data_IF_044272061367
#
_entry.id   IF_044272061367
#
_cell.length_a   1.000
_cell.length_b   1.000
_cell.length_c   1.000
_cell.angle_alpha   90.00
_cell.angle_beta   90.00
_cell.angle_gamma   90.00
#
_symmetry.space_group_name_H-M   'P 1'
#
loop_
_entity.id
_entity.type
_entity.pdbx_description
1 polymer ?
#
# COMPACT_ATOMS: atom_id res chain seq x y z
N UNK A 1 11.38 -1.67 -4.00
CA UNK A 1 11.40 -1.02 -3.14
C UNK A 1 9.88 -0.35 -2.93
N UNK A 2 9.26 -0.04 -1.81
CA UNK A 2 8.22 0.51 -1.03
C UNK A 2 8.48 1.68 -0.14
N UNK A 3 8.09 3.08 -0.70
CA UNK A 3 8.24 4.18 0.06
C UNK A 3 7.11 5.13 0.66
N UNK A 4 6.52 4.78 2.03
CA UNK A 4 5.32 5.89 2.05
C UNK A 4 5.35 6.76 2.66
N UNK A 5 5.35 8.24 2.63
CA UNK A 5 5.21 9.33 3.14
C UNK A 5 3.97 10.01 3.37
N UNK A 6 4.00 11.59 3.45
CA UNK A 6 3.02 12.03 4.25
C UNK A 6 2.47 12.65 2.50
N UNK A 7 2.85 12.71 1.59
CA UNK A 7 2.37 12.73 0.51
C UNK A 7 1.80 11.82 -0.05
N UNK A 8 1.98 10.14 -0.13
CA UNK A 8 1.74 8.97 -0.78
C UNK A 8 2.94 7.76 -0.88
N UNK A 9 2.10 7.06 -1.42
CA UNK A 9 3.17 5.24 -1.62
C UNK A 9 3.72 5.75 -2.91
N UNK A 10 4.76 5.33 -2.89
CA UNK A 10 5.33 5.06 -3.95
C UNK A 10 6.11 3.60 -4.32
N UNK A 11 6.19 3.08 -5.29
CA UNK A 11 6.86 1.81 -5.38
C UNK A 11 7.67 1.76 -6.83
N UNK A 12 8.89 1.46 -6.38
CA UNK A 12 9.91 1.05 -7.55
C UNK A 12 10.55 -0.60 -7.26
N UNK A 13 10.41 -1.18 -9.05
CA UNK A 13 10.81 -2.32 -8.96
C UNK A 13 11.83 -2.62 -9.61
N UNK A 14 12.95 -2.39 -9.29
CA UNK A 14 14.33 -2.05 -10.10
C UNK A 14 14.69 -3.02 -11.71
N UNK A 15 14.40 -4.44 -10.84
CA UNK A 15 14.43 -5.71 -12.44
C UNK A 15 14.07 -5.19 -13.53
N UNK A 16 12.55 -4.93 -13.50
CA UNK A 16 11.26 -4.47 -14.35
C UNK A 16 11.37 -3.63 -14.80
N UNK A 17 11.92 -2.48 -14.04
CA UNK A 17 11.62 -0.56 -14.55
C UNK A 17 10.05 -0.21 -13.88
N UNK A 18 9.05 -1.45 -13.82
CA UNK A 18 7.84 -0.88 -13.16
C UNK A 18 8.45 0.28 -12.25
N UNK A 19 7.31 1.07 -11.90
CA UNK A 19 7.36 2.25 -10.81
C UNK A 19 5.49 3.07 -11.34
N UNK A 20 5.46 3.36 -9.47
CA UNK A 20 3.75 3.31 -9.53
C UNK A 20 4.04 4.76 -8.51
N UNK A 21 3.24 5.62 -8.30
CA UNK A 21 3.07 6.88 -7.11
C UNK A 21 1.81 7.06 -7.11
N UNK A 22 1.24 6.93 -5.79
CA UNK A 22 -0.21 7.02 -5.54
C UNK A 22 -0.34 8.01 -4.52
N UNK A 23 -1.12 9.00 -4.30
CA UNK A 23 -1.44 9.72 -3.06
C UNK A 23 -2.38 9.24 -1.62
N UNK A 24 -1.67 9.84 -0.69
CA UNK A 24 -3.01 9.14 0.61
C UNK A 24 -3.98 9.28 0.47
N UNK A 25 -4.53 10.12 0.09
CA UNK A 25 -6.00 11.41 0.09
C UNK A 25 -6.89 10.37 -0.94
N UNK A 26 -6.56 8.97 -1.83
CA UNK A 26 -6.74 8.64 -3.26
C UNK A 26 -6.97 6.83 -2.47
N UNK A 27 -6.22 6.75 -1.15
CA UNK A 27 -6.52 5.54 -0.57
C UNK A 27 -8.05 5.02 -0.35
N UNK A 28 -8.67 3.87 -0.48
CA UNK A 28 -9.98 4.10 -0.49
C UNK A 28 -10.30 2.92 0.78
N UNK A 29 -9.40 1.92 0.56
CA UNK A 29 -9.28 0.69 1.64
C UNK A 29 -7.47 -0.06 1.39
N UNK A 30 -7.50 -0.06 2.92
CA UNK A 30 -6.07 -1.15 3.43
C UNK A 30 -6.41 -2.63 3.71
N UNK A 31 -6.15 -3.21 2.95
CA UNK A 31 -6.79 -5.03 3.81
C UNK A 31 -4.98 -6.00 4.02
N UNK A 32 -5.25 -6.38 5.10
CA UNK A 32 -3.90 -7.30 5.43
C UNK A 32 -4.44 -9.32 5.14
N UNK A 33 -3.86 -9.94 5.09
CA UNK A 33 -3.86 -11.22 4.75
C UNK A 33 -2.33 -11.63 4.61
N UNK A 34 -2.79 -13.06 5.17
CA UNK A 34 -1.51 -13.95 5.00
C UNK A 34 -1.63 -15.19 4.47
N UNK A 35 -1.13 -16.20 3.01
CA UNK A 35 -1.59 -17.14 3.25
C UNK A 35 -0.20 -18.26 2.83
N UNK A 36 -0.25 -19.51 3.39
CA UNK A 36 0.85 -20.06 3.85
C UNK A 36 1.91 -19.63 4.12
N UNK A 37 2.02 -18.44 4.97
CA UNK A 37 2.94 -17.35 6.08
C UNK A 37 3.46 -16.25 4.62
N UNK A 38 3.08 -16.39 3.59
CA UNK A 38 2.91 -15.16 2.77
C UNK A 38 2.21 -14.04 3.41
N UNK A 39 2.71 -12.52 3.44
CA UNK A 39 1.96 -11.69 3.80
C UNK A 39 1.12 -10.98 2.52
N UNK A 40 0.35 -10.12 2.29
CA UNK A 40 -0.24 -9.70 1.13
C UNK A 40 -0.94 -8.82 2.15
N UNK A 41 -0.65 -7.13 1.53
CA UNK A 41 -1.01 -6.04 1.34
C UNK A 41 -1.78 -5.49 0.30
N UNK A 42 -3.62 -5.47 0.19
CA UNK A 42 -4.49 -4.96 -0.18
C UNK A 42 -4.40 -3.44 -0.58
N UNK A 43 -4.25 -2.68 -1.64
CA UNK A 43 -5.09 -1.46 -1.99
C UNK A 43 -5.88 -1.00 -3.13
N UNK A 44 -6.84 -0.49 -2.41
CA UNK A 44 -7.93 0.27 -3.47
C UNK A 44 -7.46 1.67 -3.60
N UNK A 45 -7.89 2.03 -4.28
CA UNK A 45 -7.76 3.80 -4.91
C UNK A 45 -9.12 4.12 -5.45
N UNK A 46 -9.03 5.28 -5.44
CA UNK A 46 -10.12 6.60 -6.02
C UNK A 46 -10.83 6.01 -7.09
N UNK A 47 -10.02 5.89 -7.97
CA UNK A 47 -9.94 5.78 -9.80
C UNK A 47 -10.29 4.11 -9.88
N UNK A 48 -10.42 3.16 -8.77
CA UNK A 48 -10.61 1.94 -8.75
C UNK A 48 -9.43 1.16 -9.27
N UNK A 49 -8.08 1.35 -9.51
CA UNK A 49 -7.40 1.09 -8.94
C UNK A 49 -6.86 -0.68 -7.87
N UNK A 50 -6.55 -1.47 -7.93
CA UNK A 50 -5.93 -2.12 -7.08
C UNK A 50 -4.57 -2.93 -6.89
N UNK A 51 -3.63 -2.78 -5.91
CA UNK A 51 -2.30 -3.24 -5.87
C UNK A 51 -2.21 -4.06 -5.04
N UNK A 52 -1.88 -4.98 -5.21
CA UNK A 52 -1.39 -6.44 -4.41
C UNK A 52 0.02 -6.25 -3.89
N UNK A 53 0.29 -5.76 -2.56
CA UNK A 53 1.94 -5.58 -2.37
C UNK A 53 2.16 -7.24 -1.69
N UNK A 54 2.95 -8.56 -2.09
CA UNK A 54 3.27 -9.36 -1.73
C UNK A 54 5.07 -9.57 -1.68
N UNK A 55 5.18 -10.11 -0.04
CA UNK A 55 6.11 -10.90 -0.12
C UNK A 55 7.46 -9.66 0.38
N UNK A 56 6.91 -8.87 1.34
CA UNK A 56 7.35 -7.61 1.82
C UNK A 56 8.16 -8.22 3.49
N UNK A 57 8.75 -8.46 3.98
CA UNK A 57 9.82 -8.69 4.89
C UNK A 57 8.97 -7.76 5.92
N UNK A 58 8.94 -6.51 6.03
CA UNK A 58 8.44 -5.12 6.80
C UNK A 58 7.09 -5.14 6.54
N UNK A 59 6.02 -6.15 6.04
CA UNK A 59 5.05 -6.06 5.47
C UNK A 59 3.50 -5.75 6.72
N UNK A 60 3.75 -6.23 8.21
CA UNK A 60 2.98 -5.51 9.07
C UNK A 60 3.58 -4.44 9.52
N UNK A 61 4.17 -3.38 9.44
CA UNK A 61 4.85 -2.18 9.48
C UNK A 61 4.36 -1.20 8.53
N UNK A 62 4.68 -1.90 7.59
CA UNK A 62 4.27 -1.15 5.89
C UNK A 62 2.24 -0.78 6.23
N UNK A 63 1.55 -2.56 6.17
CA UNK A 63 0.00 -1.95 6.79
C UNK A 63 -0.67 -1.34 7.60
N UNK A 64 0.07 -1.38 8.67
CA UNK A 64 0.00 -0.61 9.94
C UNK A 64 0.19 1.41 9.71
N UNK A 65 0.88 1.33 8.68
CA UNK A 65 1.44 3.05 8.06
C UNK A 65 0.29 2.93 6.98
N UNK A 66 0.10 2.08 6.29
CA UNK A 66 -1.30 2.70 5.26
C UNK A 66 -2.56 2.73 5.98
N UNK A 67 -2.99 1.77 6.83
CA UNK A 67 -3.62 1.82 7.14
C UNK A 67 -4.35 2.96 8.11
N UNK A 68 -3.51 3.68 8.67
CA UNK A 68 -3.38 5.15 9.53
C UNK A 68 -3.97 5.94 8.49
N UNK A 69 -3.06 5.64 7.09
CA UNK A 69 -3.39 6.86 5.88
C UNK A 69 -5.02 6.65 5.60
N UNK A 70 -5.41 5.44 5.78
CA UNK A 70 -6.34 5.12 5.16
C UNK A 70 -7.32 5.81 6.29
N UNK A 71 -7.56 5.47 7.55
CA UNK A 71 -8.27 6.35 8.43
C UNK A 71 -8.32 7.65 8.59
N UNK A 72 -7.21 8.62 8.38
CA UNK A 72 -6.98 9.73 8.64
C UNK A 72 -8.30 9.95 7.33
N UNK A 73 -8.30 9.82 6.29
CA UNK A 73 -8.70 9.69 4.74
C UNK A 73 -10.00 10.06 5.15
N UNK A 74 -10.85 8.44 5.90
CA UNK A 74 -11.99 8.54 6.29
C UNK A 74 -12.70 9.31 7.33
N UNK A 75 -11.85 9.82 8.01
CA UNK A 75 -11.86 10.90 8.96
C UNK A 75 -12.16 12.49 8.82
N UNK A 76 -11.47 12.40 7.64
CA UNK A 76 -11.96 13.90 7.26
C UNK A 76 -13.37 14.01 6.17
#
# INVERSE_FOLDING_TARGET
MVTVNNSGLEFCHQDSGYNFKRNNEEIVSVEYSSFLGTPKIKLRFINNEFYDLVWFKDSKSLYTELKHKEDLVQKA
#
